data_IF_784062667853
#
_entry.id   IF_784062667853
#
_cell.length_a   1.000
_cell.length_b   1.000
_cell.length_c   1.000
_cell.angle_alpha   90.00
_cell.angle_beta   90.00
_cell.angle_gamma   90.00
#
_symmetry.space_group_name_H-M   'P 1'
#
loop_
_entity.id
_entity.type
_entity.pdbx_description
1 polymer ?
#
# COMPACT_ATOMS: atom_id res chain seq x y z
N UNK A 1 -13.09 -46.27 5.27
CA UNK A 1 -12.82 -45.30 5.72
C UNK A 1 -11.58 -44.33 4.14
N UNK A 2 -12.26 -43.33 3.87
CA UNK A 2 -11.58 -42.67 2.94
C UNK A 2 -11.58 -41.15 3.73
N UNK A 3 -10.37 -41.20 4.65
CA UNK A 3 -9.28 -39.97 5.00
C UNK A 3 -9.48 -39.20 3.60
N UNK A 4 -10.44 -38.40 3.07
CA UNK A 4 -9.32 -37.46 2.01
C UNK A 4 -8.62 -36.64 2.27
N UNK A 5 -7.42 -36.72 1.74
CA UNK A 5 -5.95 -35.85 2.47
C UNK A 5 -6.03 -34.76 1.91
N UNK A 6 -6.42 -33.98 3.44
CA UNK A 6 -6.45 -32.18 3.32
C UNK A 6 -5.64 -31.42 3.21
N UNK A 7 -5.24 -30.98 1.96
CA UNK A 7 -4.07 -30.11 2.22
C UNK A 7 -4.17 -29.27 2.47
N UNK A 8 -3.04 -28.44 3.83
CA UNK A 8 -3.22 -27.24 4.74
C UNK A 8 -2.77 -26.35 4.12
N UNK A 9 -3.54 -25.19 3.63
CA UNK A 9 -2.29 -24.08 3.49
C UNK A 9 -2.68 -23.04 4.45
N UNK A 10 -1.42 -22.03 4.64
CA UNK A 10 -1.34 -21.16 5.61
C UNK A 10 -1.12 -20.04 4.50
N UNK A 11 -2.05 -18.57 4.93
CA UNK A 11 -1.44 -17.37 3.79
C UNK A 11 -1.29 -16.63 5.09
N UNK A 12 -0.03 -16.01 5.29
CA UNK A 12 0.67 -15.00 5.84
C UNK A 12 0.82 -13.39 5.10
N UNK A 13 -0.28 -12.31 5.83
CA UNK A 13 -0.13 -11.57 5.38
C UNK A 13 0.86 -9.92 6.33
N UNK A 14 1.29 -10.36 7.04
CA UNK A 14 2.46 -9.20 7.56
C UNK A 14 2.23 -9.39 9.52
N UNK A 15 0.79 -8.56 9.88
CA UNK A 15 1.01 -8.14 11.14
C UNK A 15 0.89 -9.31 12.18
N UNK A 16 0.26 -10.23 11.99
CA UNK A 16 0.31 -11.83 12.49
C UNK A 16 1.65 -11.90 12.82
N UNK A 17 2.34 -11.95 12.26
CA UNK A 17 3.98 -12.71 12.10
C UNK A 17 4.90 -11.19 13.23
N UNK A 18 4.00 -9.88 13.48
CA UNK A 18 4.99 -9.23 14.12
C UNK A 18 4.35 -9.47 16.03
N UNK A 19 3.44 -9.95 15.98
CA UNK A 19 3.26 -9.94 17.29
C UNK A 19 3.80 -11.38 17.92
N UNK A 20 4.84 -11.48 18.98
CA UNK A 20 5.34 -12.33 19.38
C UNK A 20 4.89 -13.00 20.54
N UNK A 21 3.97 -12.32 20.98
CA UNK A 21 2.79 -13.05 22.31
C UNK A 21 2.57 -13.99 21.84
N UNK A 22 2.30 -14.54 20.72
CA UNK A 22 1.20 -16.11 20.11
C UNK A 22 2.63 -16.59 19.61
N UNK A 23 3.76 -16.70 19.69
CA UNK A 23 5.10 -16.83 18.94
C UNK A 23 4.82 -18.49 18.87
N UNK A 24 4.89 -19.41 19.74
CA UNK A 24 4.33 -20.89 19.52
C UNK A 24 2.69 -20.90 18.77
N UNK A 25 2.02 -20.52 18.76
CA UNK A 25 0.76 -20.69 18.27
C UNK A 25 1.07 -20.14 16.67
N UNK A 26 1.46 -19.16 16.48
CA UNK A 26 2.18 -18.83 14.72
C UNK A 26 2.73 -20.18 14.25
N UNK A 27 4.15 -20.60 15.11
CA UNK A 27 5.13 -21.45 14.89
C UNK A 27 4.34 -22.56 14.33
N UNK A 28 3.52 -23.33 15.66
CA UNK A 28 2.63 -24.31 15.31
C UNK A 28 1.61 -24.57 14.32
N UNK A 29 1.18 -23.49 14.00
CA UNK A 29 0.23 -23.25 12.53
C UNK A 29 0.91 -23.22 11.59
N UNK A 30 1.74 -22.62 11.24
CA UNK A 30 3.19 -22.75 10.31
C UNK A 30 3.71 -23.99 10.30
N UNK A 31 4.41 -24.54 10.97
CA UNK A 31 4.59 -26.20 11.25
C UNK A 31 3.68 -27.02 10.90
N UNK A 32 2.22 -27.01 10.70
CA UNK A 32 1.43 -27.97 10.44
C UNK A 32 0.51 -27.46 9.06
N UNK A 33 1.33 -26.57 8.32
CA UNK A 33 1.29 -26.47 6.90
C UNK A 33 1.73 -27.44 5.99
N UNK A 34 1.10 -27.54 4.96
CA UNK A 34 1.52 -28.19 3.96
C UNK A 34 2.16 -27.00 2.96
N UNK A 35 1.85 -25.99 2.99
CA UNK A 35 2.47 -25.28 2.00
C UNK A 35 1.71 -23.64 2.63
N UNK A 36 2.87 -22.64 2.67
CA UNK A 36 2.81 -21.44 3.29
C UNK A 36 2.96 -20.92 2.23
N UNK A 37 1.99 -19.99 1.86
CA UNK A 37 1.84 -18.58 0.82
C UNK A 37 2.34 -17.04 1.43
N UNK A 38 2.96 -16.59 0.68
CA UNK A 38 3.75 -15.36 1.46
C UNK A 38 3.06 -14.26 0.72
N UNK A 39 2.83 -12.78 1.40
CA UNK A 39 1.77 -11.95 0.68
C UNK A 39 3.16 -11.16 -0.11
N UNK A 40 3.92 -11.31 0.34
CA UNK A 40 5.45 -10.24 -0.08
C UNK A 40 6.74 -11.43 0.20
N UNK A 41 7.80 -10.90 -0.24
CA UNK A 41 9.53 -11.02 -0.15
C UNK A 41 8.99 -10.77 1.27
N UNK A 42 9.25 -9.74 1.46
CA UNK A 42 9.13 -9.18 2.78
C UNK A 42 8.50 -9.66 4.31
N UNK A 43 7.61 -10.25 4.03
CA UNK A 43 6.48 -10.94 4.98
C UNK A 43 7.25 -12.39 5.19
N UNK A 44 8.19 -12.89 4.01
CA UNK A 44 8.42 -14.09 3.53
C UNK A 44 9.93 -14.05 4.75
N UNK A 45 10.79 -12.46 4.12
CA UNK A 45 11.89 -13.05 5.02
C UNK A 45 11.48 -12.66 6.77
N UNK A 46 10.82 -11.40 7.10
CA UNK A 46 10.41 -11.44 8.52
C UNK A 46 10.32 -12.64 9.03
N UNK A 47 9.14 -13.85 8.70
CA UNK A 47 8.63 -14.41 8.96
C UNK A 47 10.15 -15.66 9.28
N UNK A 48 10.78 -15.82 8.48
CA UNK A 48 12.52 -16.61 9.13
C UNK A 48 13.01 -16.45 9.93
N UNK A 49 12.74 -14.82 9.81
CA UNK A 49 14.01 -13.84 10.76
C UNK A 49 13.35 -13.85 12.35
N UNK A 50 12.01 -13.88 12.44
CA UNK A 50 11.41 -13.73 13.94
C UNK A 50 11.41 -15.89 13.74
N UNK A 51 10.57 -16.46 13.79
CA UNK A 51 10.77 -18.04 13.24
C UNK A 51 11.91 -18.80 13.07
N UNK A 52 13.24 -18.53 14.19
CA UNK A 52 14.52 -19.32 13.64
C UNK A 52 14.28 -20.74 13.60
N UNK A 53 13.40 -21.69 14.27
CA UNK A 53 12.94 -22.89 14.23
C UNK A 53 11.83 -23.62 13.44
N UNK A 54 11.38 -22.44 12.59
CA UNK A 54 10.64 -22.66 11.28
C UNK A 54 11.22 -23.81 10.57
N UNK A 55 10.34 -25.00 10.50
CA UNK A 55 11.40 -25.89 9.69
C UNK A 55 10.85 -25.53 8.16
N UNK A 56 12.34 -26.21 7.16
CA UNK A 56 12.07 -25.77 5.78
C UNK A 56 10.57 -26.50 5.24
N UNK A 57 9.57 -25.51 4.91
CA UNK A 57 8.48 -25.62 4.35
C UNK A 57 8.33 -25.96 2.67
N UNK A 58 7.57 -26.38 2.05
CA UNK A 58 6.87 -26.06 0.81
C UNK A 58 6.35 -24.26 0.89
N UNK A 59 7.21 -23.45 0.15
CA UNK A 59 6.29 -21.94 0.45
C UNK A 59 6.86 -21.45 -1.38
N UNK A 60 5.84 -20.15 -0.87
CA UNK A 60 5.61 -20.14 -2.36
C UNK A 60 4.92 -17.95 -1.69
N UNK A 61 5.71 -17.32 -2.76
CA UNK A 61 5.17 -15.83 -2.59
C UNK A 61 4.43 -15.70 -3.52
N UNK A 62 3.10 -15.24 -2.95
CA UNK A 62 1.98 -15.12 -4.07
C UNK A 62 1.38 -13.54 -3.75
N UNK A 63 1.57 -12.38 -4.70
CA UNK A 63 1.31 -11.50 -4.36
C UNK A 63 -0.52 -11.05 -4.21
N UNK A 64 -0.77 -10.14 -3.60
CA UNK A 64 -2.39 -9.94 -3.56
C UNK A 64 -3.26 -9.25 -4.81
N UNK A 65 -4.05 -10.11 -5.63
CA UNK A 65 -4.83 -9.34 -6.65
C UNK A 65 -5.87 -8.50 -6.41
N UNK A 66 -5.79 -7.56 -7.34
CA UNK A 66 -7.14 -7.24 -7.66
C UNK A 66 -7.79 -7.21 -8.50
N UNK A 67 -9.30 -6.83 -8.37
CA UNK A 67 -10.11 -7.12 -9.22
C UNK A 67 -9.94 -6.21 -10.50
N UNK A 68 -9.76 -6.49 -11.43
CA UNK A 68 -9.57 -5.27 -13.02
C UNK A 68 -10.88 -4.59 -12.77
N UNK A 69 -10.89 -3.35 -12.76
CA UNK A 69 -12.15 -2.65 -13.49
C UNK A 69 -11.32 -1.86 -14.60
N UNK A 70 -11.35 -2.13 -15.79
CA UNK A 70 -10.62 -1.50 -16.86
C UNK A 70 -11.27 -0.41 -17.33
N UNK A 71 -11.11 0.57 -16.79
CA UNK A 71 -11.65 2.12 -17.73
C UNK A 71 -10.36 2.52 -18.08
N UNK A 72 -9.91 2.62 -19.54
CA UNK A 72 -9.09 4.01 -20.10
C UNK A 72 -9.38 5.21 -19.60
N UNK A 73 -8.67 6.09 -18.62
CA UNK A 73 -8.81 7.32 -18.29
C UNK A 73 -8.33 8.59 -19.22
N UNK A 74 -9.77 8.36 -20.19
CA UNK A 74 -9.51 9.47 -20.67
C UNK A 74 -9.99 10.89 -20.75
N UNK A 75 -8.63 11.78 -20.66
CA UNK A 75 -8.28 13.03 -20.69
C UNK A 75 -9.45 14.01 -20.04
N UNK A 76 -9.84 13.39 -18.62
CA UNK A 76 -10.56 14.61 -17.41
C UNK A 76 -9.74 14.99 -16.85
N UNK A 77 -9.73 16.22 -16.68
CA UNK A 77 -9.14 17.30 -15.72
C UNK A 77 -9.24 16.39 -14.06
N UNK A 78 -8.10 16.05 -13.92
CA UNK A 78 -7.95 15.50 -12.51
C UNK A 78 -8.47 16.22 -11.81
N UNK A 79 -9.47 16.24 -10.28
CA UNK A 79 -9.88 17.33 -9.01
C UNK A 79 -8.43 17.03 -7.92
N UNK A 80 -8.13 15.76 -7.88
CA UNK A 80 -6.86 15.81 -6.86
C UNK A 80 -5.69 15.52 -7.66
N UNK A 81 -4.65 16.24 -7.25
CA UNK A 81 -3.32 15.99 -7.49
C UNK A 81 -2.52 14.95 -6.62
N UNK A 82 -3.24 14.51 -5.32
CA UNK A 82 -2.75 13.17 -4.11
C UNK A 82 -4.03 12.73 -4.06
N UNK A 83 -3.96 11.51 -3.61
CA UNK A 83 -5.01 10.76 -3.03
C UNK A 83 -4.08 9.85 -2.10
N UNK A 84 -4.94 9.42 -1.53
CA UNK A 84 -4.74 8.15 -0.31
C UNK A 84 -6.03 7.14 -0.09
N UNK A 85 -6.39 6.02 -0.35
CA UNK A 85 -6.95 5.06 -0.06
C UNK A 85 -6.37 3.87 1.14
N UNK A 86 -6.51 4.00 2.31
CA UNK A 86 -6.48 3.81 3.59
C UNK A 86 -7.37 3.56 5.02
N UNK A 87 -6.96 2.87 6.00
CA UNK A 87 -8.15 2.92 6.89
C UNK A 87 -7.01 4.28 7.56
N UNK A 88 -7.43 5.11 8.39
CA UNK A 88 -6.79 6.25 9.25
C UNK A 88 -6.41 5.88 10.33
N UNK A 89 -4.76 5.25 9.81
CA UNK A 89 -4.40 4.82 10.87
C UNK A 89 -2.41 5.65 11.29
N UNK A 90 -1.97 5.86 12.17
CA UNK A 90 -0.65 6.46 12.44
C UNK A 90 0.17 6.59 11.58
N UNK A 91 0.22 5.10 11.23
CA UNK A 91 1.38 4.38 10.77
C UNK A 91 0.94 4.49 8.99
N UNK A 92 -0.30 5.01 8.79
CA UNK A 92 -0.20 5.72 7.26
C UNK A 92 0.49 6.67 6.84
N UNK A 93 0.60 7.35 7.58
CA UNK A 93 1.46 8.83 7.19
C UNK A 93 0.83 9.72 6.53
N UNK A 94 -0.65 9.93 7.34
CA UNK A 94 -1.34 10.84 6.48
C UNK A 94 -0.27 12.52 6.50
N UNK A 95 0.20 12.57 8.48
CA UNK A 95 0.28 13.69 9.12
C UNK A 95 1.68 14.02 7.89
N UNK A 96 2.90 12.82 7.69
CA UNK A 96 3.76 13.45 6.40
C UNK A 96 3.36 14.34 5.11
N UNK A 97 2.21 13.78 4.66
CA UNK A 97 2.03 14.54 3.57
C UNK A 97 1.16 15.87 3.69
N UNK A 98 0.71 16.17 5.26
CA UNK A 98 0.65 17.58 5.22
C UNK A 98 1.59 18.31 5.92
N UNK A 99 2.59 18.15 6.19
CA UNK A 99 4.06 18.37 6.42
C UNK A 99 4.64 19.08 5.00
N UNK A 100 4.46 17.76 3.83
CA UNK A 100 5.04 18.33 3.06
C UNK A 100 4.52 19.07 1.72
N UNK A 101 3.21 19.34 1.78
CA UNK A 101 2.11 20.19 1.59
C UNK A 101 2.42 21.60 1.98
N UNK A 102 2.86 21.84 3.07
CA UNK A 102 2.89 22.95 3.77
C UNK A 102 4.04 23.76 3.28
N UNK A 103 5.16 22.93 3.86
CA UNK A 103 6.58 22.79 2.45
C UNK A 103 6.39 23.09 1.60
N UNK A 104 5.71 22.53 0.13
CA UNK A 104 5.43 22.79 -0.81
C UNK A 104 4.52 24.23 -1.21
N UNK A 105 4.04 24.44 -0.09
CA UNK A 105 3.12 25.81 -0.55
C UNK A 105 3.76 26.79 0.24
N UNK A 106 4.49 26.54 1.49
CA UNK A 106 4.90 27.74 1.55
C UNK A 106 6.34 28.31 0.79
N UNK A 107 7.63 27.34 0.89
CA UNK A 107 8.84 27.40 -0.29
C UNK A 107 8.86 27.76 -1.57
N UNK A 108 8.15 26.83 -2.19
CA UNK A 108 7.87 26.46 -3.81
C UNK A 108 6.78 27.21 -4.41
N UNK A 109 5.72 27.59 -3.67
CA UNK A 109 4.50 28.05 -3.75
C UNK A 109 3.92 27.19 -4.85
N UNK A 110 3.61 25.84 -4.30
CA UNK A 110 3.34 24.70 -4.93
C UNK A 110 1.65 24.39 -4.06
N UNK A 111 0.51 24.27 -4.37
CA UNK A 111 -0.73 24.27 -4.15
C UNK A 111 -1.16 23.19 -4.36
N UNK A 112 -1.45 22.36 -3.84
CA UNK A 112 -2.19 20.88 -4.12
C UNK A 112 -3.37 20.35 -3.10
N UNK A 113 -4.12 19.83 -4.66
CA UNK A 113 -5.45 19.38 -3.78
C UNK A 113 -5.14 17.72 -3.33
N UNK A 114 -5.74 17.14 -1.63
CA UNK A 114 -5.60 15.60 -1.36
C UNK A 114 -6.45 15.26 -1.00
N UNK A 115 -6.99 14.21 -1.64
CA UNK A 115 -8.19 13.06 -1.32
C UNK A 115 -7.92 12.14 -0.49
N UNK A 116 -8.65 11.92 0.45
CA UNK A 116 -8.21 10.87 1.25
C UNK A 116 -9.18 9.93 1.78
N UNK A 117 -9.40 8.95 1.36
CA UNK A 117 -10.43 7.99 1.24
C UNK A 117 -10.22 6.52 2.22
N UNK A 118 -10.98 6.85 3.22
CA UNK A 118 -10.66 5.77 4.58
C UNK A 118 -11.51 6.03 5.86
N UNK A 119 -11.92 5.90 6.59
CA UNK A 119 -11.99 5.97 7.65
C UNK A 119 -11.08 5.18 9.22
N UNK A 120 -10.97 5.42 10.41
CA UNK A 120 -10.28 4.97 11.39
C UNK A 120 -9.83 6.00 12.95
N UNK A 121 -8.97 5.42 13.43
CA UNK A 121 -8.91 6.36 15.08
C UNK A 121 -8.41 7.66 14.74
N UNK A 122 -7.42 7.96 13.71
CA UNK A 122 -6.77 9.12 13.57
C UNK A 122 -7.73 10.36 12.71
N UNK A 123 -8.68 10.17 12.36
CA UNK A 123 -9.71 10.82 11.93
C UNK A 123 -9.57 12.65 12.68
N UNK A 124 -10.09 12.63 13.60
CA UNK A 124 -9.93 13.85 14.51
C UNK A 124 -8.48 14.20 14.59
N UNK A 125 -7.66 13.81 14.87
CA UNK A 125 -6.42 14.12 15.45
C UNK A 125 -6.03 14.44 13.53
N UNK A 126 -6.32 13.78 12.57
CA UNK A 126 -5.76 14.60 11.08
C UNK A 126 -6.55 15.97 10.86
N UNK A 127 -7.77 15.85 11.01
CA UNK A 127 -8.47 17.14 10.77
C UNK A 127 -7.83 18.55 11.90
N UNK A 128 -7.82 18.03 12.97
CA UNK A 128 -6.77 18.97 14.00
C UNK A 128 -5.58 19.41 13.01
N UNK A 129 -4.83 18.70 12.54
CA UNK A 129 -3.45 18.71 11.61
C UNK A 129 -3.76 19.70 10.35
N UNK A 130 -4.91 19.15 9.91
CA UNK A 130 -5.54 20.16 8.59
C UNK A 130 -5.40 21.71 8.98
N UNK A 131 -6.00 21.78 10.52
CA UNK A 131 -6.33 23.11 10.89
C UNK A 131 -4.67 23.47 11.13
N UNK A 132 -4.03 23.05 11.78
CA UNK A 132 -2.72 23.45 12.18
C UNK A 132 -2.00 23.92 11.26
N UNK A 133 -1.97 23.34 9.86
CA UNK A 133 -0.91 23.62 8.75
C UNK A 133 -1.81 24.30 7.79
N UNK A 134 -2.91 24.79 7.90
CA UNK A 134 -4.08 26.04 7.77
C UNK A 134 -3.97 24.85 5.76
N UNK A 135 -4.15 23.75 5.58
CA UNK A 135 -4.78 23.16 4.41
C UNK A 135 -6.39 22.72 4.13
N UNK A 136 -7.14 23.36 4.98
CA UNK A 136 -8.43 23.23 5.11
C UNK A 136 -8.81 22.93 3.28
N UNK A 137 -9.06 23.90 2.66
CA UNK A 137 -9.55 24.08 1.29
C UNK A 137 -8.61 23.05 0.48
N UNK A 138 -7.35 22.67 0.82
CA UNK A 138 -6.41 21.84 0.08
C UNK A 138 -6.73 20.04 0.24
N UNK A 139 -6.93 19.70 1.54
CA UNK A 139 -7.65 17.81 2.02
C UNK A 139 -9.19 17.78 2.17
N UNK A 140 -9.88 17.00 1.74
CA UNK A 140 -11.01 16.29 1.02
C UNK A 140 -10.72 14.97 1.82
N UNK A 141 -11.04 14.94 3.41
CA UNK A 141 -11.64 13.73 3.70
C UNK A 141 -13.01 13.10 3.49
N UNK A 142 -12.73 11.85 2.54
CA UNK A 142 -13.97 11.37 1.75
C UNK A 142 -14.47 10.08 2.57
N UNK A 143 -15.59 9.87 2.72
CA UNK A 143 -16.44 8.59 3.30
C UNK A 143 -16.34 7.34 2.61
N UNK A 144 -16.17 6.34 3.67
CA UNK A 144 -16.01 5.11 3.09
C UNK A 144 -17.06 4.44 1.81
N UNK A 145 -18.30 4.88 1.67
CA UNK A 145 -19.24 4.86 1.13
C UNK A 145 -18.52 5.14 -0.59
N UNK A 146 -18.03 6.19 -0.54
CA UNK A 146 -17.16 6.33 -2.12
C UNK A 146 -16.56 5.33 -2.83
N UNK A 147 -17.19 4.75 -3.77
CA UNK A 147 -15.94 3.55 -4.17
C UNK A 147 -14.27 4.00 -4.22
N UNK A 148 -13.18 2.79 -4.40
CA UNK A 148 -12.15 3.24 -4.33
C UNK A 148 -11.64 4.10 -5.84
N UNK A 149 -12.35 3.26 -6.87
CA UNK A 149 -12.40 3.62 -8.44
C UNK A 149 -12.60 5.39 -8.64
N UNK A 150 -13.53 5.68 -7.82
CA UNK A 150 -14.06 7.17 -7.97
C UNK A 150 -12.88 7.95 -7.62
N UNK A 151 -12.28 7.34 -6.42
CA UNK A 151 -10.94 8.71 -6.03
C UNK A 151 -9.57 8.43 -7.05
N UNK A 152 -9.71 6.96 -7.52
CA UNK A 152 -8.12 6.51 -8.52
C UNK A 152 -8.49 7.46 -9.58
N UNK A 153 -9.63 7.60 -10.11
CA UNK A 153 -10.01 8.27 -11.15
C UNK A 153 -10.25 9.55 -11.39
N UNK A 154 -10.01 10.28 -10.07
CA UNK A 154 -9.98 11.72 -9.76
C UNK A 154 -8.87 12.03 -9.63
N UNK A 155 -8.11 11.48 -9.23
CA UNK A 155 -6.25 11.90 -8.59
C UNK A 155 -5.12 11.28 -9.96
N UNK A 156 -4.21 11.93 -9.37
CA UNK A 156 -3.08 11.80 -10.14
C UNK A 156 -1.94 11.45 -9.68
N UNK A 157 -1.48 11.11 -8.44
CA UNK A 157 -0.73 10.80 -7.51
C UNK A 157 -1.03 9.95 -6.50
N UNK A 158 -0.78 8.66 -6.09
CA UNK A 158 -1.05 7.94 -5.02
C UNK A 158 0.01 7.91 -4.14
N UNK A 159 -0.51 8.73 -2.69
CA UNK A 159 0.64 8.98 -1.74
C UNK A 159 0.37 8.23 -0.50
N UNK A 160 1.15 6.88 -0.53
CA UNK A 160 0.99 6.39 1.31
C UNK A 160 2.58 6.20 1.60
N UNK A 161 2.74 7.25 2.40
CA UNK A 161 4.31 7.21 3.30
C UNK A 161 4.16 6.58 4.70
N UNK A 162 4.02 5.20 4.64
CA UNK A 162 3.57 4.75 5.62
C UNK A 162 4.62 4.05 6.99
N UNK A 163 4.65 4.07 7.45
CA UNK A 163 5.57 3.78 8.87
C UNK A 163 5.74 2.71 9.56
N UNK A 164 7.03 2.12 9.70
CA UNK A 164 6.76 0.69 10.53
C UNK A 164 6.68 1.30 12.55
N UNK A 165 5.79 0.80 12.58
CA UNK A 165 5.78 0.83 14.31
C UNK A 165 5.80 -0.62 14.86
N UNK A 166 6.36 -0.51 15.90
CA UNK A 166 6.77 -1.93 17.17
C UNK A 166 5.09 -2.82 16.35
N UNK A 167 3.56 -2.71 16.88
CA UNK A 167 3.02 -2.84 16.45
C UNK A 167 2.30 -3.55 15.45
N UNK A 168 2.59 -2.92 14.12
CA UNK A 168 2.36 -2.50 13.07
C UNK A 168 3.32 -2.14 11.69
N UNK A 169 3.47 -2.96 11.19
CA UNK A 169 3.75 -3.04 9.79
C UNK A 169 3.40 -3.39 8.50
N UNK A 170 3.46 -2.82 7.05
CA UNK A 170 2.86 -2.95 5.81
C UNK A 170 3.49 -4.41 5.23
N UNK A 171 2.64 -4.96 5.14
CA UNK A 171 3.00 -6.71 4.81
C UNK A 171 3.22 -6.11 2.71
N UNK A 172 2.17 -5.35 2.30
CA UNK A 172 2.55 -4.95 0.83
C UNK A 172 1.97 -4.09 0.51
N UNK A 173 0.80 -3.51 0.75
CA UNK A 173 0.26 -2.29 0.21
C UNK A 173 -0.54 -2.51 -0.79
N UNK A 174 -1.78 -3.11 -1.14
CA UNK A 174 -2.83 -3.38 -2.27
C UNK A 174 -3.04 -2.00 -2.77
N UNK A 175 -3.24 -1.14 -1.99
CA UNK A 175 -3.92 0.39 -2.70
C UNK A 175 -3.28 0.65 -3.17
N UNK A 176 -2.01 0.49 -3.43
CA UNK A 176 -0.40 0.66 -4.52
C UNK A 176 -0.93 0.53 -5.83
N UNK A 177 -1.31 -1.01 -6.22
CA UNK A 177 -1.57 -1.38 -7.03
C UNK A 177 -2.65 -1.74 -7.86
N UNK A 178 -3.62 -1.11 -6.58
CA UNK A 178 -4.79 -0.71 -7.14
C UNK A 178 -4.65 0.85 -8.16
N UNK A 179 -4.26 1.49 -7.53
CA UNK A 179 -3.90 2.84 -7.99
C UNK A 179 -3.20 2.97 -9.03
N UNK A 180 -2.00 2.28 -9.40
CA UNK A 180 -1.42 1.97 -10.52
C UNK A 180 -2.13 1.50 -11.65
N UNK A 181 -3.06 0.34 -11.22
CA UNK A 181 -4.47 -0.32 -12.96
C UNK A 181 -4.86 1.02 -13.46
N UNK A 182 -5.31 2.38 -12.21
CA UNK A 182 -5.93 3.60 -13.17
C UNK A 182 -4.58 4.76 -13.76
N UNK A 183 -3.45 4.00 -13.77
CA UNK A 183 -2.31 5.27 -13.94
C UNK A 183 -1.89 5.76 -13.00
N UNK A 184 -2.21 5.69 -11.92
CA UNK A 184 -1.79 6.55 -11.03
C UNK A 184 -0.12 6.20 -10.59
N UNK A 185 0.82 6.69 -11.06
CA UNK A 185 2.22 6.64 -10.10
C UNK A 185 1.94 6.58 -9.02
N UNK A 186 3.55 6.29 -7.61
CA UNK A 186 2.79 5.74 -6.60
C UNK A 186 3.43 6.74 -5.93
N UNK A 187 3.94 7.60 -4.62
CA UNK A 187 4.71 7.76 -3.52
C UNK A 187 4.74 6.60 -2.52
N UNK A 188 5.82 6.31 -2.18
CA UNK A 188 5.36 5.21 -0.65
C UNK A 188 7.22 5.46 -0.18
N UNK A 189 6.81 4.77 1.31
CA UNK A 189 8.05 5.19 2.42
C UNK A 189 8.73 3.64 1.90
N UNK A 190 10.11 3.51 2.45
CA UNK A 190 10.84 1.77 2.44
C UNK A 190 10.52 1.70 3.58
N UNK A 191 9.31 1.10 3.98
CA UNK A 191 8.54 0.44 5.20
C UNK A 191 7.75 -0.51 4.66
N UNK A 192 8.08 -2.04 5.11
CA UNK A 192 7.51 -2.79 5.12
C UNK A 192 7.70 -3.74 3.65
N UNK A 193 6.70 -3.95 3.34
CA UNK A 193 6.43 -4.43 1.91
C UNK A 193 5.72 -3.73 0.74
N UNK A 194 6.12 -2.45 1.33
CA UNK A 194 5.23 -1.70 0.33
C UNK A 194 6.59 -1.00 -0.90
N UNK A 195 7.75 -1.31 -0.63
CA UNK A 195 8.69 -1.20 -2.39
C UNK A 195 7.97 -1.86 -3.03
N UNK A 196 7.63 -3.36 -3.12
CA UNK A 196 7.51 -4.62 -3.53
C UNK A 196 6.22 -4.33 -4.35
N UNK A 197 4.96 -3.65 -3.83
CA UNK A 197 3.47 -3.02 -4.14
C UNK A 197 3.77 -2.09 -4.97
N UNK A 198 4.95 -0.57 -5.96
CA UNK A 198 4.84 0.00 -6.38
C UNK A 198 6.17 -0.22 -7.43
N UNK A 199 6.98 -1.20 -7.18
CA UNK A 199 8.05 -1.92 -8.42
C UNK A 199 9.03 -0.24 -8.93
N UNK A 200 8.92 -0.26 -10.09
CA UNK A 200 9.47 0.88 -10.58
C UNK A 200 8.46 1.93 -11.15
N UNK A 201 7.21 1.97 -10.45
CA UNK A 201 6.24 2.73 -11.11
C UNK A 201 6.33 4.05 -10.74
N UNK A 202 6.77 4.18 -9.57
CA UNK A 202 7.13 5.54 -8.14
C UNK A 202 8.13 5.72 -7.77
N UNK A 203 8.51 6.11 -6.94
CA UNK A 203 9.10 6.81 -5.62
C UNK A 203 9.00 6.46 -4.49
N UNK A 204 10.22 5.80 -3.92
CA UNK A 204 10.34 5.57 -2.57
C UNK A 204 10.92 6.36 -2.12
N UNK A 205 10.69 6.90 -1.04
CA UNK A 205 11.15 7.72 0.32
C UNK A 205 12.12 7.09 1.41
N UNK A 206 12.49 7.96 2.86
CA UNK A 206 13.01 6.92 3.33
C UNK A 206 11.42 7.31 4.65
N UNK A 207 11.41 6.79 5.25
CA UNK A 207 10.07 6.96 6.92
C UNK A 207 10.77 7.99 7.26
N UNK A 208 9.59 8.72 7.54
CA UNK A 208 9.23 9.65 8.36
C UNK A 208 10.31 11.10 8.03
N UNK A 209 10.25 10.81 6.32
CA UNK A 209 11.15 11.94 5.81
C UNK A 209 10.15 13.21 4.88
N UNK A 210 9.47 14.18 5.28
CA UNK A 210 8.24 14.85 4.67
C UNK A 210 9.41 15.70 3.28
N UNK A 211 10.81 16.22 4.10
CA UNK A 211 11.61 16.71 3.38
C UNK A 211 11.83 16.06 1.58
N UNK A 212 12.31 14.17 1.54
CA UNK A 212 12.02 13.55 0.63
C UNK A 212 10.53 13.59 -0.10
N UNK A 213 9.21 13.80 0.71
CA UNK A 213 8.65 13.56 0.16
C UNK A 213 7.77 14.44 -0.58
N UNK A 214 8.36 15.90 -0.22
CA UNK A 214 8.28 17.12 -1.20
C UNK A 214 9.10 16.85 -2.27
N UNK A 215 10.61 16.48 -2.55
CA UNK A 215 11.39 16.06 -3.67
C UNK A 215 10.57 15.21 -4.57
N UNK A 216 9.67 13.81 -4.14
CA UNK A 216 9.48 12.92 -4.79
C UNK A 216 8.28 13.55 -5.55
N UNK A 217 7.13 14.15 -5.18
CA UNK A 217 6.28 14.84 -5.40
C UNK A 217 6.51 15.72 -6.46
N UNK A 218 7.73 16.58 -6.82
CA UNK A 218 7.90 17.55 -7.93
C UNK A 218 8.32 16.96 -8.65
N UNK A 219 9.43 15.56 -8.26
CA UNK A 219 10.27 14.71 -9.10
C UNK A 219 8.86 13.79 -10.26
N UNK A 220 7.68 13.69 -9.23
CA UNK A 220 7.13 12.62 -9.91
C UNK A 220 5.85 13.34 -10.97
N UNK A 221 6.07 14.56 -10.46
CA UNK A 221 4.73 15.74 -11.88
C UNK A 221 5.70 15.87 -13.04
N UNK A 222 7.41 15.95 -12.63
CA UNK A 222 7.68 16.48 -14.00
C UNK A 222 8.09 15.28 -14.69
N UNK A 223 7.67 13.73 -14.22
CA UNK A 223 7.83 12.85 -15.60
C UNK A 223 6.72 12.26 -15.17
N UNK A 224 5.53 12.94 -15.18
CA UNK A 224 4.32 11.97 -15.11
C UNK A 224 3.57 11.20 -15.83
N UNK A 225 3.80 11.48 -17.30
CA UNK A 225 3.60 10.55 -18.19
C UNK A 225 4.74 9.47 -18.27
N UNK A 226 5.34 9.86 -17.91
CA UNK A 226 6.64 7.94 -18.12
C UNK A 226 6.17 7.41 -16.58
N UNK A 227 5.80 7.78 -15.56
CA UNK A 227 5.76 7.21 -14.47
C UNK A 227 4.23 6.71 -14.31
N UNK A 228 3.06 7.39 -14.97
CA UNK A 228 1.69 6.90 -15.23
C UNK A 228 1.53 5.43 -16.13
N UNK A 229 2.92 5.55 -17.35
CA UNK A 229 2.87 4.61 -18.25
C UNK A 229 3.22 3.26 -17.38
N UNK A 230 4.41 3.29 -16.84
CA UNK A 230 4.83 2.41 -16.12
C UNK A 230 3.67 1.47 -14.67
N UNK A 231 2.96 2.57 -14.43
CA UNK A 231 1.76 1.71 -13.66
C UNK A 231 0.92 1.15 -14.15
N UNK A 232 -0.07 1.33 -15.06
CA UNK A 232 -0.60 0.68 -15.83
C UNK A 232 0.01 -0.70 -16.61
N UNK A 233 1.38 -0.64 -16.49
CA UNK A 233 2.23 -2.14 -16.96
C UNK A 233 2.80 -2.86 -16.28
N UNK A 234 3.02 -2.14 -15.24
CA UNK A 234 3.19 -2.66 -13.60
C UNK A 234 1.77 -3.67 -12.64
N UNK A 235 1.13 -3.06 -13.22
CA UNK A 235 -0.87 -3.32 -12.33
C UNK A 235 -1.18 -4.93 -13.26
N UNK A 236 -0.68 -5.05 -14.32
CA UNK A 236 -0.70 -6.09 -15.11
C UNK A 236 -0.37 -7.34 -14.46
N UNK A 237 0.61 -7.53 -13.63
CA UNK A 237 1.33 -8.80 -13.27
C UNK A 237 -0.08 -9.01 -11.95
N UNK A 238 -0.77 -8.56 -11.46
CA UNK A 238 -1.96 -7.94 -10.20
C UNK A 238 -3.20 -8.13 -10.67
N UNK A 239 -3.58 -8.85 -12.01
CA UNK A 239 -4.78 -9.20 -12.22
C UNK A 239 -5.31 -10.51 -11.63
N UNK A 240 -6.16 -10.50 -10.78
CA UNK A 240 -6.86 -11.97 -10.16
C UNK A 240 -7.15 -12.41 -11.19
N UNK A 241 -7.17 -12.65 -12.68
CA UNK A 241 -7.23 -13.98 -13.03
C UNK A 241 -6.06 -14.29 -13.33
N UNK A 242 -4.60 -13.56 -13.19
CA UNK A 242 -3.17 -14.26 -13.23
C UNK A 242 -3.14 -14.82 -11.79
N UNK A 243 -3.51 -14.22 -10.97
CA UNK A 243 -3.44 -14.54 -9.66
C UNK A 243 -3.60 -16.02 -9.14
N UNK A 244 -5.12 -16.10 -9.64
CA UNK A 244 -5.90 -17.12 -9.12
C UNK A 244 -4.41 -18.16 -10.20
N UNK A 245 -4.31 -18.73 -11.27
CA UNK A 245 -3.53 -19.61 -11.60
C UNK A 245 -2.29 -19.71 -11.24
N UNK A 246 -1.97 -18.24 -10.18
CA UNK A 246 -0.20 -18.84 -9.24
C UNK A 246 -0.78 -19.76 -8.27
N UNK A 247 -2.26 -19.37 -7.71
CA UNK A 247 -2.31 -20.32 -6.60
C UNK A 247 -2.78 -21.67 -6.81
N UNK A 248 -3.98 -21.81 -7.96
CA UNK A 248 -4.19 -22.90 -8.18
C UNK A 248 -2.86 -23.90 -8.57
N UNK A 249 -1.90 -23.58 -9.36
CA UNK A 249 -0.60 -24.03 -9.56
C UNK A 249 -0.01 -24.81 -8.67
N UNK A 250 -0.08 -23.97 -7.27
CA UNK A 250 0.61 -24.00 -5.92
C UNK A 250 0.20 -24.95 -5.18
N UNK A 251 -1.30 -25.19 -5.48
CA UNK A 251 -2.11 -26.14 -4.86
C UNK A 251 -1.96 -27.64 -4.99
#
# INVERSE_FOLDING_TARGET
NNTTDVKKICLAHGNEILKLSDENRILNSLNKADLIIYNSQFTKNKTFKNFKNLKKFNHKIIYPAFIKKISENKNNKKKYDLCTVARLEYRKGHHLVFEAMSILRNEYKIILKYAILGDGPELSRLKDLVLKFSLQKQVDFIHHDVSNEKIFKNSSVHIMPTITTPESIEGFGISNVEAASYGLPCIVSNSGGTPESIGNNGIIVKENNPKQLVKAIIDIFKKYKSYSRKSYLFANNFESNKKIKEYLNAI
#
